data_IF_888991477510
#
_entry.id   IF_888991477510
#
_cell.length_a   1.000
_cell.length_b   1.000
_cell.length_c   1.000
_cell.angle_alpha   90.00
_cell.angle_beta   90.00
_cell.angle_gamma   90.00
#
_symmetry.space_group_name_H-M   'P 1'
#
loop_
_entity.id
_entity.type
_entity.pdbx_description
1 polymer ?
#
# COMPACT_ATOMS: atom_id res chain seq x y z
N UNK A 1 -34.30 -10.66 -8.28
CA UNK A 1 -33.24 -12.09 -8.30
C UNK A 1 -31.87 -12.34 -7.51
N UNK A 2 -31.05 -11.62 -8.10
CA UNK A 2 -29.57 -12.07 -7.38
C UNK A 2 -29.18 -12.15 -5.68
N UNK A 3 -29.44 -10.82 -5.27
CA UNK A 3 -29.71 -10.84 -3.58
C UNK A 3 -30.60 -11.59 -3.28
N UNK A 4 -31.85 -12.33 -3.98
CA UNK A 4 -32.74 -12.97 -3.09
C UNK A 4 -32.25 -14.41 -3.13
N UNK A 5 -31.61 -14.80 -4.78
CA UNK A 5 -30.88 -16.03 -4.57
C UNK A 5 -29.56 -16.57 -3.85
N UNK A 6 -29.13 -15.19 -3.58
CA UNK A 6 -27.76 -15.39 -3.14
C UNK A 6 -26.64 -15.87 -4.03
N UNK A 7 -26.93 -15.48 -5.06
CA UNK A 7 -25.79 -16.13 -6.69
C UNK A 7 -26.20 -15.72 -7.61
N UNK A 8 -24.63 -15.08 -7.88
CA UNK A 8 -23.62 -14.35 -8.91
C UNK A 8 -24.19 -15.08 -10.54
N UNK A 9 -24.30 -14.44 -11.46
CA UNK A 9 -23.85 -15.29 -12.91
C UNK A 9 -22.82 -15.52 -13.47
N UNK A 10 -22.48 -17.12 -13.51
CA UNK A 10 -21.16 -17.46 -13.76
C UNK A 10 -19.93 -16.59 -14.47
N UNK A 11 -20.51 -16.04 -15.57
CA UNK A 11 -19.90 -14.71 -16.75
C UNK A 11 -19.29 -13.60 -15.26
N UNK A 12 -19.64 -13.22 -14.51
CA UNK A 12 -19.19 -12.58 -13.66
C UNK A 12 -18.07 -13.25 -12.64
N UNK A 13 -17.79 -14.45 -12.48
CA UNK A 13 -16.90 -14.84 -11.68
C UNK A 13 -15.52 -15.14 -13.23
N UNK A 14 -15.68 -14.69 -14.62
CA UNK A 14 -14.78 -14.37 -15.28
C UNK A 14 -14.28 -13.08 -15.46
N UNK A 15 -12.74 -12.91 -15.55
CA UNK A 15 -12.19 -12.39 -15.67
C UNK A 15 -11.05 -11.99 -16.61
N UNK A 16 -10.64 -11.01 -17.36
CA UNK A 16 -9.72 -10.94 -18.47
C UNK A 16 -8.23 -10.22 -17.56
N UNK A 17 -7.01 -11.01 -17.54
CA UNK A 17 -5.68 -10.07 -16.90
C UNK A 17 -4.91 -9.41 -17.96
N UNK A 18 -4.72 -7.93 -17.65
CA UNK A 18 -4.04 -7.77 -18.53
C UNK A 18 -2.47 -6.95 -17.53
N UNK A 19 -1.46 -7.37 -18.79
CA UNK A 19 -0.35 -7.18 -18.19
C UNK A 19 0.47 -5.60 -18.02
N UNK A 20 0.41 -4.97 -16.78
CA UNK A 20 1.43 -3.74 -17.37
C UNK A 20 2.77 -3.41 -16.40
N UNK A 21 3.52 -3.34 -17.54
CA UNK A 21 4.70 -3.34 -17.25
C UNK A 21 5.37 -2.36 -15.80
N UNK A 22 5.66 -2.64 -14.95
CA UNK A 22 6.46 -1.88 -14.12
C UNK A 22 7.25 -0.45 -13.98
N UNK A 23 7.94 -0.48 -15.15
CA UNK A 23 8.88 -0.03 -15.62
C UNK A 23 10.12 0.16 -15.12
N UNK A 24 11.06 0.91 -15.43
CA UNK A 24 12.44 1.42 -15.03
C UNK A 24 13.50 0.46 -15.92
N UNK A 25 14.37 -0.12 -14.82
CA UNK A 25 15.46 -0.50 -15.49
C UNK A 25 15.20 -1.93 -15.17
N UNK A 26 13.74 -2.44 -14.86
CA UNK A 26 13.71 -3.77 -14.69
C UNK A 26 13.71 -4.99 -15.95
N UNK A 27 13.55 -6.15 -15.92
CA UNK A 27 14.21 -6.96 -17.27
C UNK A 27 12.97 -7.40 -17.55
N UNK A 28 12.69 -7.50 -18.84
CA UNK A 28 11.39 -7.44 -19.01
C UNK A 28 11.17 -8.91 -19.30
N UNK A 29 11.88 -9.74 -19.19
CA UNK A 29 11.75 -11.27 -19.19
C UNK A 29 11.31 -11.60 -17.76
N UNK A 30 11.30 -10.95 -16.58
CA UNK A 30 10.91 -11.49 -15.04
C UNK A 30 9.44 -11.25 -14.92
N UNK A 31 9.02 -12.01 -14.67
CA UNK A 31 7.65 -12.07 -14.74
C UNK A 31 7.01 -11.43 -13.66
N UNK A 32 7.84 -11.10 -12.63
CA UNK A 32 7.88 -9.70 -11.51
C UNK A 32 8.04 -8.28 -11.90
N UNK A 33 8.20 -8.30 -12.67
CA UNK A 33 8.45 -6.71 -13.66
C UNK A 33 6.75 -6.22 -13.90
N UNK A 34 6.08 -7.27 -14.08
CA UNK A 34 4.35 -6.98 -14.56
C UNK A 34 3.71 -6.66 -13.30
N UNK A 35 2.54 -5.99 -13.56
CA UNK A 35 1.34 -6.04 -12.57
C UNK A 35 0.49 -6.40 -13.46
N UNK A 36 -0.84 -7.42 -13.01
CA UNK A 36 -1.68 -7.93 -13.67
C UNK A 36 -3.03 -6.51 -12.74
N UNK A 37 -3.52 -6.59 -13.70
CA UNK A 37 -5.33 -5.71 -13.77
C UNK A 37 -5.91 -7.00 -14.63
N UNK A 38 -7.25 -7.40 -13.67
CA UNK A 38 -8.26 -8.11 -13.44
C UNK A 38 -9.55 -7.31 -13.99
N UNK A 39 -9.87 -7.42 -15.28
CA UNK A 39 -10.92 -6.28 -15.95
C UNK A 39 -11.83 -7.68 -15.96
N UNK A 40 -12.99 -7.31 -15.23
CA UNK A 40 -14.30 -8.06 -14.93
C UNK A 40 -15.41 -7.18 -15.82
N UNK A 41 -16.08 -8.07 -15.77
CA UNK A 41 -17.32 -7.85 -17.01
C UNK A 41 -18.03 -6.02 -16.22
N UNK A 42 -18.53 -5.29 -17.12
CA UNK A 42 -19.11 -4.00 -17.16
C UNK A 42 -20.27 -3.79 -15.61
N UNK A 43 -21.30 -4.87 -16.21
CA UNK A 43 -22.20 -5.01 -15.69
C UNK A 43 -21.98 -5.50 -13.73
N UNK A 44 -20.72 -6.55 -14.00
CA UNK A 44 -20.12 -6.93 -12.36
C UNK A 44 -19.97 -5.84 -11.48
N UNK A 45 -19.15 -4.31 -12.41
CA UNK A 45 -18.50 -3.43 -11.74
C UNK A 45 -19.57 -2.45 -11.19
N UNK A 46 -20.67 -2.46 -11.95
CA UNK A 46 -21.89 -1.95 -11.22
C UNK A 46 -22.74 -2.45 -9.93
N UNK A 47 -22.75 -3.68 -9.92
CA UNK A 47 -22.85 -4.86 -9.22
C UNK A 47 -22.08 -4.50 -7.56
N UNK A 48 -20.68 -4.97 -7.34
CA UNK A 48 -19.76 -4.72 -6.71
C UNK A 48 -19.60 -3.13 -6.53
N UNK A 49 -20.14 -2.49 -6.82
CA UNK A 49 -20.49 -0.58 -6.40
C UNK A 49 -21.63 -0.83 -5.66
N UNK A 50 -22.72 -1.38 -5.73
CA UNK A 50 -24.20 -1.37 -4.61
C UNK A 50 -23.74 -2.59 -3.46
N UNK A 51 -22.65 -3.32 -3.63
CA UNK A 51 -22.10 -4.12 -2.45
C UNK A 51 -21.40 -3.42 -1.83
N UNK A 52 -20.12 -3.09 -1.97
CA UNK A 52 -19.24 -2.17 -1.42
C UNK A 52 -20.50 -0.72 -0.91
N UNK A 53 -21.08 -0.39 -1.51
CA UNK A 53 -21.61 0.50 -0.49
C UNK A 53 -22.64 0.01 0.41
N UNK A 54 -23.49 -0.93 0.03
CA UNK A 54 -23.96 -1.71 1.45
C UNK A 54 -22.72 -1.93 2.56
N UNK A 55 -21.35 -2.85 2.34
CA UNK A 55 -20.79 -2.80 3.43
C UNK A 55 -20.07 -1.91 4.37
N UNK A 56 -20.40 -0.58 3.34
CA UNK A 56 -19.80 0.80 4.10
C UNK A 56 -20.73 1.68 5.07
N UNK A 57 -22.25 1.16 4.72
CA UNK A 57 -23.04 1.91 5.65
C UNK A 57 -23.21 0.78 6.79
N UNK A 58 -22.83 -0.69 6.63
CA UNK A 58 -22.71 -1.42 7.67
C UNK A 58 -22.07 -1.09 9.15
N UNK A 59 -20.82 -0.46 7.92
CA UNK A 59 -19.90 -0.18 9.38
C UNK A 59 -18.90 1.03 8.87
N UNK A 60 -19.79 2.16 9.02
CA UNK A 60 -19.50 3.79 9.12
C UNK A 60 -18.17 3.84 9.15
N UNK A 61 -17.48 3.46 10.95
CA UNK A 61 -16.40 3.90 11.15
C UNK A 61 -15.83 2.84 10.42
N UNK A 62 -15.64 2.04 9.82
CA UNK A 62 -14.53 1.06 9.30
C UNK A 62 -13.90 1.86 8.17
N UNK A 63 -12.68 1.61 7.85
CA UNK A 63 -11.84 0.78 8.07
C UNK A 63 -10.86 1.54 9.99
N UNK A 64 -9.94 0.54 10.32
CA UNK A 64 -9.35 1.50 11.36
C UNK A 64 -8.47 3.01 10.94
N UNK A 65 -8.32 3.53 11.83
CA UNK A 65 -8.49 5.18 11.22
C UNK A 65 -6.65 5.83 10.63
N UNK A 66 -5.99 4.61 11.07
CA UNK A 66 -4.79 4.63 10.78
C UNK A 66 -4.33 4.43 9.36
N UNK A 67 -5.42 3.43 8.76
CA UNK A 67 -5.68 3.10 7.21
C UNK A 67 -6.24 4.20 6.39
N UNK A 68 -5.41 4.81 5.45
CA UNK A 68 -5.53 6.18 4.45
C UNK A 68 -5.74 5.92 3.88
N UNK A 69 -6.09 4.09 2.98
CA UNK A 69 -5.63 3.71 1.43
C UNK A 69 -7.47 3.97 1.17
N UNK A 70 -8.13 4.61 0.14
CA UNK A 70 -9.53 4.26 -0.49
C UNK A 70 -10.65 4.77 0.41
N UNK A 71 -9.81 6.11 1.31
CA UNK A 71 -11.02 6.74 2.04
C UNK A 71 -11.05 7.89 2.13
N UNK A 72 -12.56 8.41 2.07
CA UNK A 72 -13.02 9.66 1.46
C UNK A 72 -12.21 10.57 2.14
N UNK A 73 -11.52 11.68 1.48
CA UNK A 73 -10.65 12.94 2.10
C UNK A 73 -9.69 12.65 2.05
N UNK A 74 -8.91 11.31 2.20
CA UNK A 74 -7.72 10.70 2.66
C UNK A 74 -6.86 10.60 1.31
N UNK A 75 -5.46 10.91 1.97
CA UNK A 75 -4.22 9.94 0.44
C UNK A 75 -3.14 9.85 0.93
N UNK A 76 -2.94 8.91 0.17
CA UNK A 76 -1.14 8.60 0.84
C UNK A 76 -0.23 9.18 1.59
N UNK A 77 -0.67 11.12 0.81
CA UNK A 77 0.48 11.95 1.71
C UNK A 77 -0.02 12.11 2.76
N UNK A 78 -1.43 11.63 3.59
CA UNK A 78 -1.51 11.68 5.08
C UNK A 78 -0.77 10.89 5.53
N UNK A 79 -0.74 9.24 4.97
CA UNK A 79 -0.28 8.57 6.04
C UNK A 79 1.66 9.02 5.81
N UNK A 80 1.96 9.23 5.29
CA UNK A 80 3.72 10.15 5.03
C UNK A 80 4.11 10.91 6.15
N UNK A 81 2.58 12.00 6.35
CA UNK A 81 2.49 13.08 6.71
C UNK A 81 2.27 12.79 8.44
N UNK A 82 1.56 12.02 8.50
CA UNK A 82 1.28 11.68 9.92
C UNK A 82 2.83 11.07 10.58
N UNK A 83 3.44 9.80 9.79
CA UNK A 83 4.60 9.17 9.88
C UNK A 83 5.94 10.33 9.98
N UNK A 84 5.74 11.38 9.64
CA UNK A 84 6.86 12.31 9.20
C UNK A 84 6.57 13.43 11.15
N UNK A 85 5.23 13.73 10.93
CA UNK A 85 5.03 14.37 12.43
C UNK A 85 5.41 13.53 13.82
N UNK A 86 5.27 12.36 13.91
CA UNK A 86 5.42 11.44 14.66
C UNK A 86 6.94 11.50 15.21
N UNK A 87 7.81 11.37 13.88
CA UNK A 87 9.15 11.11 13.93
C UNK A 87 9.60 12.38 14.42
N UNK A 88 9.46 13.68 13.66
CA UNK A 88 10.07 14.68 14.35
C UNK A 88 9.68 15.21 16.36
N UNK A 89 8.39 14.56 16.15
CA UNK A 89 7.91 15.07 17.82
C UNK A 89 8.79 14.32 18.98
N UNK A 90 9.16 12.83 18.24
CA UNK A 90 10.27 12.34 19.40
C UNK A 90 11.59 12.84 19.23
N UNK A 91 12.45 13.13 17.82
CA UNK A 91 13.46 13.94 17.93
C UNK A 91 13.47 14.90 18.26
N UNK A 92 12.47 15.54 18.28
CA UNK A 92 12.66 17.07 18.87
C UNK A 92 13.02 16.93 20.46
N UNK A 93 12.45 15.68 20.94
CA UNK A 93 12.52 15.48 22.38
C UNK A 93 13.95 14.62 23.03
N UNK A 94 14.65 14.96 21.90
CA UNK A 94 16.07 14.27 22.06
C UNK A 94 16.00 12.48 22.09
N UNK A 95 14.68 11.96 21.43
CA UNK A 95 14.51 10.74 22.16
C UNK A 95 14.82 9.85 20.38
N UNK A 96 14.92 9.00 20.64
CA UNK A 96 15.29 7.52 19.65
C UNK A 96 13.61 7.30 18.35
N UNK A 97 14.14 7.12 17.45
CA UNK A 97 12.94 6.39 16.39
C UNK A 97 13.18 5.93 15.23
N UNK A 98 12.47 4.38 15.34
CA UNK A 98 12.89 3.29 14.65
C UNK A 98 11.54 3.31 13.50
N UNK A 99 11.85 3.41 12.66
CA UNK A 99 10.98 3.27 11.69
C UNK A 99 11.09 2.10 10.67
N UNK A 100 10.32 0.83 10.76
CA UNK A 100 10.54 -0.17 10.05
C UNK A 100 8.97 -0.17 8.41
N UNK A 101 9.37 0.15 7.45
CA UNK A 101 8.37 -0.37 5.90
C UNK A 101 8.60 -2.02 5.69
N UNK A 102 7.34 -2.41 6.12
CA UNK A 102 7.53 -3.80 6.10
C UNK A 102 6.40 -3.96 4.13
N UNK A 103 7.24 -4.31 3.36
CA UNK A 103 6.67 -4.65 2.22
C UNK A 103 5.69 -6.00 2.02
N UNK A 104 4.85 -6.07 1.82
CA UNK A 104 3.82 -7.60 1.62
C UNK A 104 4.19 -7.36 0.56
N UNK A 105 4.30 -9.49 0.36
CA UNK A 105 4.46 -9.90 -1.24
C UNK A 105 3.16 -10.00 -1.55
N UNK A 106 3.25 -9.27 -3.04
CA UNK A 106 2.08 -9.51 -3.59
C UNK A 106 0.56 -9.42 -2.87
N UNK A 107 0.17 -8.34 -2.40
CA UNK A 107 -0.52 -8.35 -1.07
C UNK A 107 -2.14 -8.61 -1.53
N UNK A 108 -2.46 -8.02 -2.68
CA UNK A 108 -3.48 -8.25 -3.80
C UNK A 108 -4.00 -9.64 -3.72
N UNK A 109 -2.83 -10.26 -4.50
CA UNK A 109 -3.02 -11.60 -5.55
C UNK A 109 -2.82 -12.61 -4.49
N UNK A 110 -2.35 -12.77 -2.65
CA UNK A 110 -2.09 -13.47 -1.80
C UNK A 110 -2.80 -13.80 -0.65
N UNK A 111 -3.94 -13.04 -0.58
CA UNK A 111 -5.37 -13.04 0.26
C UNK A 111 -5.66 -14.36 -0.22
N UNK A 112 -5.77 -15.25 0.75
CA UNK A 112 -7.15 -16.75 0.95
C UNK A 112 -8.09 -16.46 0.79
N UNK A 113 -8.98 -17.09 0.10
CA UNK A 113 -10.10 -16.92 0.00
C UNK A 113 -10.81 -17.05 1.19
N UNK A 114 -10.41 -18.40 1.92
CA UNK A 114 -10.64 -19.28 2.85
C UNK A 114 -10.51 -18.21 3.99
N UNK A 115 -9.39 -17.46 4.57
CA UNK A 115 -9.44 -16.52 5.37
C UNK A 115 -10.48 -15.02 5.34
N UNK A 116 -10.60 -15.03 3.81
CA UNK A 116 -10.91 -13.95 3.48
C UNK A 116 -12.83 -13.76 3.95
N UNK A 117 -13.26 -15.21 3.32
CA UNK A 117 -14.98 -15.53 3.97
C UNK A 117 -14.70 -15.60 5.70
N UNK A 118 -13.65 -16.13 6.33
CA UNK A 118 -13.47 -15.39 7.88
C UNK A 118 -13.88 -14.30 8.17
N UNK A 119 -12.56 -13.46 7.77
CA UNK A 119 -13.07 -12.13 7.79
C UNK A 119 -14.58 -11.47 7.50
N UNK A 120 -14.97 -11.71 6.22
CA UNK A 120 -16.17 -11.17 5.93
C UNK A 120 -17.11 -11.65 7.60
N UNK A 121 -17.50 -12.48 7.70
CA UNK A 121 -18.00 -13.10 8.94
C UNK A 121 -17.42 -12.15 10.26
N UNK A 122 -16.69 -12.25 10.67
CA UNK A 122 -15.84 -11.16 11.86
C UNK A 122 -16.58 -9.67 11.82
N UNK A 123 -16.37 -9.11 10.45
CA UNK A 123 -16.84 -8.02 10.07
C UNK A 123 -18.23 -8.04 9.55
N UNK A 124 -18.85 -9.01 10.76
CA UNK A 124 -20.65 -9.21 11.39
C UNK A 124 -21.90 -8.63 10.30
N UNK A 125 -21.25 -9.18 8.27
CA UNK A 125 -22.37 -8.88 7.85
C UNK A 125 -23.40 -9.87 7.62
N UNK A 126 -24.50 -9.68 7.12
CA UNK A 126 -25.78 -10.60 7.40
C UNK A 126 -25.17 -11.85 6.08
N UNK A 127 -25.92 -12.83 6.83
CA UNK A 127 -25.95 -14.17 6.04
C UNK A 127 -26.25 -13.90 4.38
N UNK A 128 -27.50 -13.02 4.29
CA UNK A 128 -27.36 -13.36 2.57
C UNK A 128 -26.71 -12.33 1.90
N UNK A 129 -25.42 -11.79 2.41
CA UNK A 129 -24.66 -10.88 1.78
C UNK A 129 -23.28 -11.67 1.74
N UNK A 130 -23.29 -12.87 3.00
CA UNK A 130 -21.66 -13.66 3.22
C UNK A 130 -21.86 -14.33 2.05
N UNK A 131 -22.97 -15.14 1.49
CA UNK A 131 -23.29 -16.01 1.02
C UNK A 131 -23.03 -15.86 -0.38
N UNK A 132 -24.19 -14.32 -1.13
CA UNK A 132 -23.09 -13.62 -1.99
C UNK A 132 -21.90 -13.45 -2.34
N UNK A 133 -20.97 -12.66 -1.43
CA UNK A 133 -19.74 -12.63 -1.69
C UNK A 133 -18.76 -14.09 -1.93
N UNK A 134 -19.20 -14.79 -0.90
CA UNK A 134 -18.84 -16.45 -1.29
C UNK A 134 -19.03 -16.97 -2.73
N UNK A 135 -20.46 -17.09 -3.16
CA UNK A 135 -20.50 -17.23 -4.29
C UNK A 135 -19.73 -16.72 -5.43
N UNK A 136 -19.30 -15.16 -5.31
CA UNK A 136 -18.77 -14.68 -5.63
C UNK A 136 -17.43 -14.66 -6.24
N UNK A 137 -16.33 -15.57 -4.95
CA UNK A 137 -15.15 -15.25 -5.02
C UNK A 137 -14.91 -17.30 -5.06
N UNK A 138 -15.89 -18.07 -4.94
CA UNK A 138 -16.37 -19.25 -5.29
C UNK A 138 -16.32 -19.62 -6.98
N UNK A 139 -15.06 -20.21 -7.62
CA UNK A 139 -14.68 -21.19 -8.95
C UNK A 139 -14.44 -19.66 -9.51
N UNK A 140 -13.41 -18.67 -8.92
CA UNK A 140 -13.05 -17.71 -10.10
C UNK A 140 -12.02 -18.38 -10.95
N UNK A 141 -12.37 -17.62 -12.42
CA UNK A 141 -11.33 -17.55 -13.69
C UNK A 141 -10.88 -16.64 -14.18
N UNK A 142 -10.11 -16.49 -14.18
CA UNK A 142 -9.19 -15.96 -15.27
C UNK A 142 -8.47 -16.21 -16.48
N UNK A 143 -8.08 -15.44 -17.61
CA UNK A 143 -7.30 -15.57 -18.46
C UNK A 143 -6.43 -14.53 -18.78
N UNK A 144 -5.06 -14.83 -18.90
CA UNK A 144 -3.78 -13.55 -18.93
C UNK A 144 -3.92 -12.90 -20.81
N UNK A 145 -4.40 -11.62 -20.88
CA UNK A 145 -4.31 -11.23 -22.43
C UNK A 145 -2.90 -10.58 -22.38
N UNK A 146 -2.10 -10.98 -23.53
CA UNK A 146 -0.79 -10.47 -23.65
C UNK A 146 -0.57 -10.66 -25.25
N UNK A 147 -0.04 -9.64 -26.09
CA UNK A 147 0.52 -9.84 -27.28
C UNK A 147 -0.85 -10.08 -28.38
N UNK A 148 -1.26 -9.95 -28.09
CA UNK A 148 -2.95 -9.66 -28.74
C UNK A 148 -4.64 -11.01 -28.27
N UNK A 149 -3.59 -12.28 -27.89
CA UNK A 149 -3.89 -13.43 -27.69
C UNK A 149 -4.46 -13.33 -26.10
N UNK A 150 -5.32 -14.15 -26.30
CA UNK A 150 -6.06 -15.17 -24.28
C UNK A 150 -5.34 -16.03 -24.16
N UNK A 151 -4.59 -16.10 -23.09
CA UNK A 151 -4.03 -17.87 -22.56
C UNK A 151 -5.32 -18.78 -22.32
N UNK A 152 -4.99 -19.96 -22.05
CA UNK A 152 -6.03 -20.58 -21.65
C UNK A 152 -6.83 -20.21 -20.26
N UNK A 153 -8.00 -20.30 -19.76
CA UNK A 153 -8.75 -20.09 -18.86
C UNK A 153 -8.12 -21.33 -17.36
N UNK A 154 -7.74 -20.47 -16.13
CA UNK A 154 -7.25 -20.61 -15.20
C UNK A 154 -8.08 -20.42 -13.92
N UNK A 155 -7.82 -21.49 -12.98
CA UNK A 155 -8.70 -21.37 -11.54
C UNK A 155 -7.88 -20.03 -10.41
N UNK A 156 -8.46 -19.04 -9.92
CA UNK A 156 -7.73 -18.34 -8.96
C UNK A 156 -8.25 -18.78 -7.65
N UNK A 157 -7.48 -19.68 -6.55
CA UNK A 157 -7.42 -20.07 -5.82
C UNK A 157 -7.29 -18.69 -4.38
N UNK A 158 -6.45 -17.92 -4.81
CA UNK A 158 -6.31 -17.00 -3.59
C UNK A 158 -6.73 -15.54 -4.59
N UNK A 159 -6.49 -14.32 -4.06
CA UNK A 159 -6.39 -12.99 -4.20
C UNK A 159 -7.65 -12.42 -4.41
N UNK A 160 -7.75 -11.61 -4.36
CA UNK A 160 -8.81 -10.29 -5.00
C UNK A 160 -8.39 -9.77 -6.15
N UNK A 161 -9.10 -9.74 -7.16
CA UNK A 161 -9.23 -9.34 -8.00
C UNK A 161 -8.46 -7.69 -8.78
N UNK A 162 -7.12 -7.56 -8.50
CA UNK A 162 -6.94 -6.59 -8.71
C UNK A 162 -7.56 -5.27 -9.73
N UNK A 163 -8.40 -4.60 -10.22
CA UNK A 163 -8.71 -3.50 -10.93
C UNK A 163 -10.60 -4.13 -10.63
N UNK A 164 -11.09 -5.07 -9.52
CA UNK A 164 -12.46 -5.01 -9.29
C UNK A 164 -12.90 -3.88 -8.63
N UNK A 165 -13.98 -3.30 -8.45
CA UNK A 165 -14.47 -2.25 -7.71
C UNK A 165 -14.48 -2.45 -6.34
N UNK A 166 -15.10 -4.03 -5.71
CA UNK A 166 -14.99 -4.54 -4.59
C UNK A 166 -13.50 -4.88 -3.92
N UNK A 167 -12.42 -5.26 -4.93
CA UNK A 167 -11.76 -5.83 -4.18
C UNK A 167 -10.89 -4.74 -3.21
N UNK A 168 -10.78 -3.75 -3.58
CA UNK A 168 -9.97 -2.68 -2.71
C UNK A 168 -10.74 -2.78 -1.31
N UNK A 169 -11.91 -2.91 -0.95
CA UNK A 169 -12.85 -2.82 0.30
C UNK A 169 -12.85 -4.22 1.05
N UNK A 170 -12.75 -5.30 -0.07
CA UNK A 170 -12.40 -6.76 0.56
C UNK A 170 -10.53 -6.90 1.25
N UNK A 171 -9.93 -6.12 0.65
CA UNK A 171 -8.48 -6.11 1.13
C UNK A 171 -8.34 -5.53 2.12
N UNK A 172 -9.35 -3.95 2.45
CA UNK A 172 -9.22 -3.34 3.57
C UNK A 172 -9.75 -4.46 4.55
N UNK A 173 -10.58 -5.42 4.49
CA UNK A 173 -11.24 -6.12 5.90
C UNK A 173 -10.90 -6.90 5.92
N UNK A 174 -10.11 -7.78 5.30
CA UNK A 174 -9.09 -8.87 5.40
C UNK A 174 -7.68 -7.92 6.23
N UNK A 175 -7.35 -6.68 5.94
CA UNK A 175 -6.01 -6.75 6.59
C UNK A 175 -6.41 -5.78 7.74
N UNK A 176 -7.52 -5.41 8.22
CA UNK A 176 -8.08 -4.59 9.30
C UNK A 176 -7.96 -5.02 10.46
N UNK A 177 -7.89 -6.27 11.04
CA UNK A 177 -7.28 -6.92 12.54
C UNK A 177 -5.77 -6.68 12.60
N UNK A 178 -4.88 -6.64 11.60
CA UNK A 178 -3.52 -6.48 11.88
C UNK A 178 -3.42 -5.00 12.28
N UNK A 179 -3.95 -3.94 11.71
CA UNK A 179 -4.00 -2.87 12.27
C UNK A 179 -4.39 -2.48 13.55
N UNK A 180 -5.84 -3.23 14.07
CA UNK A 180 -5.98 -3.13 15.30
C UNK A 180 -5.59 -4.25 16.73
N UNK A 181 -4.77 -4.81 16.25
CA UNK A 181 -3.90 -5.69 17.17
C UNK A 181 -2.38 -4.95 17.36
N UNK A 182 -2.07 -4.03 15.98
CA UNK A 182 -1.31 -3.24 16.39
C UNK A 182 -1.07 -2.18 17.11
N UNK A 183 -2.15 -1.30 17.11
CA UNK A 183 -2.67 -0.07 17.90
C UNK A 183 -2.93 -0.46 19.47
N UNK A 184 -3.68 -1.87 19.63
CA UNK A 184 -3.92 -2.74 20.67
C UNK A 184 -2.95 -3.31 21.64
N UNK A 185 -2.30 -3.58 20.97
CA UNK A 185 -0.57 -3.44 21.74
C UNK A 185 -0.03 -2.16 22.54
N UNK A 186 -0.15 -1.19 22.03
CA UNK A 186 0.00 0.36 23.15
C UNK A 186 1.81 0.37 22.89
N UNK A 187 2.35 -0.75 22.06
CA UNK A 187 3.43 -0.22 21.74
C UNK A 187 3.73 0.44 20.61
N UNK A 188 5.19 1.11 20.22
CA UNK A 188 5.54 2.47 19.22
C UNK A 188 5.96 3.48 19.85
N UNK A 189 5.44 4.64 18.76
CA UNK A 189 5.69 5.79 19.48
C UNK A 189 4.06 6.37 19.41
N UNK A 190 4.02 7.38 20.60
CA UNK A 190 3.25 8.64 20.99
C UNK A 190 2.77 9.47 20.42
N UNK A 191 1.85 10.31 20.27
CA UNK A 191 1.86 11.99 20.22
C UNK A 191 0.99 12.25 21.43
N UNK A 192 1.20 12.63 22.88
CA UNK A 192 0.57 12.48 24.05
C UNK A 192 -0.10 11.06 24.21
N UNK A 193 -1.12 11.28 24.70
CA UNK A 193 -1.59 9.87 25.19
C UNK A 193 -2.33 9.00 23.47
N UNK A 194 -2.23 9.74 22.32
CA UNK A 194 -2.67 9.07 21.06
C UNK A 194 -1.53 8.51 20.37
N UNK A 195 -1.41 6.95 20.11
CA UNK A 195 -1.11 5.94 19.87
C UNK A 195 -1.02 6.33 18.13
N UNK A 196 0.16 6.55 17.76
CA UNK A 196 0.70 6.99 16.18
C UNK A 196 1.32 6.14 15.75
N UNK A 197 1.54 5.12 15.59
CA UNK A 197 3.26 3.97 15.54
C UNK A 197 2.62 3.21 14.35
N UNK A 198 1.35 3.34 13.52
CA UNK A 198 0.96 2.37 12.32
C UNK A 198 0.20 3.24 11.56
N UNK A 199 0.96 3.94 10.70
CA UNK A 199 0.45 5.12 9.44
C UNK A 199 -0.03 3.65 8.67
N UNK A 200 -0.33 3.63 7.87
CA UNK A 200 -1.08 2.16 6.92
C UNK A 200 -1.45 3.05 5.40
N UNK A 201 -0.99 2.72 4.03
CA UNK A 201 -1.44 2.78 3.06
C UNK A 201 -1.83 1.19 2.32
N UNK A 202 -3.16 1.32 2.22
CA UNK A 202 -3.23 -0.52 1.60
C UNK A 202 -1.85 -1.38 2.15
N UNK A 203 -1.50 -1.89 1.33
CA UNK A 203 -0.16 -2.90 1.69
C UNK A 203 0.97 -2.40 2.46
N UNK A 204 0.97 -1.11 1.77
CA UNK A 204 2.19 -0.39 2.86
C UNK A 204 1.86 -0.25 4.22
N UNK A 205 2.35 -0.72 5.09
CA UNK A 205 2.70 -1.23 6.52
C UNK A 205 3.73 -0.06 6.81
N UNK A 206 3.23 0.64 7.61
CA UNK A 206 5.03 1.02 8.28
C UNK A 206 4.33 1.34 9.67
N UNK A 207 5.77 0.71 10.73
CA UNK A 207 5.56 0.49 12.01
C UNK A 207 6.57 1.75 12.86
N UNK A 208 6.55 2.45 13.62
CA UNK A 208 7.32 3.64 13.94
C UNK A 208 7.49 3.22 15.95
N UNK A 209 8.59 2.92 16.00
CA UNK A 209 8.89 3.17 17.94
C UNK A 209 10.13 3.52 17.76
N UNK A 210 9.93 3.51 19.54
CA UNK A 210 11.10 4.73 20.13
C UNK A 210 11.89 3.51 20.57
N UNK A 211 12.00 2.18 20.80
CA UNK A 211 12.74 1.67 21.09
C UNK A 211 12.99 0.38 20.29
N UNK A 212 14.22 -1.00 20.33
CA UNK A 212 14.23 -2.13 19.74
C UNK A 212 12.98 -3.07 20.15
N UNK A 213 13.11 -3.03 21.47
CA UNK A 213 11.64 -3.99 22.04
C UNK A 213 10.26 -3.62 21.84
N UNK A 214 10.05 -2.59 21.28
CA UNK A 214 8.86 -2.24 20.99
C UNK A 214 8.73 -2.29 19.28
N UNK A 215 9.79 -1.87 18.77
CA UNK A 215 9.79 -2.45 17.03
C UNK A 215 9.55 -4.17 16.80
N UNK A 216 10.22 -4.69 17.50
CA UNK A 216 10.12 -6.09 17.33
C UNK A 216 8.84 -6.97 17.94
N UNK A 217 8.61 -6.48 18.93
CA UNK A 217 7.17 -6.84 19.48
C UNK A 217 6.06 -6.46 18.00
N UNK A 218 6.23 -5.32 17.73
CA UNK A 218 4.98 -4.89 16.52
C UNK A 218 4.96 -5.52 15.30
N UNK A 219 6.78 -5.92 14.76
CA UNK A 219 6.85 -6.81 13.66
C UNK A 219 7.10 -7.96 14.21
N UNK A 220 6.57 -8.95 15.46
CA UNK A 220 6.21 -10.03 15.55
C UNK A 220 4.95 -10.56 15.41
N UNK A 221 3.50 -9.41 15.68
CA UNK A 221 2.27 -9.11 15.55
C UNK A 221 2.30 -9.12 13.98
N UNK A 222 2.90 -8.87 13.10
CA UNK A 222 2.79 -8.59 11.45
C UNK A 222 3.12 -9.98 10.94
N UNK A 223 4.33 -10.65 12.05
CA UNK A 223 4.59 -12.28 11.58
C UNK A 223 3.69 -13.72 11.65
N UNK A 224 3.04 -13.28 13.21
CA UNK A 224 1.87 -14.31 13.31
C UNK A 224 0.45 -13.54 12.83
N UNK A 225 0.66 -12.92 12.13
CA UNK A 225 -0.57 -12.68 11.35
C UNK A 225 -0.55 -13.11 10.38
N UNK A 226 1.20 -12.79 9.28
CA UNK A 226 1.43 -13.43 8.45
C UNK A 226 1.35 -14.91 7.91
N UNK A 227 1.40 -15.81 9.39
CA UNK A 227 1.42 -17.15 9.21
C UNK A 227 0.25 -17.59 9.32
N UNK A 228 -0.72 -16.91 10.34
CA UNK A 228 -2.12 -17.12 10.50
C UNK A 228 -3.12 -17.09 9.04
N UNK A 229 -2.63 -16.04 8.50
CA UNK A 229 -3.91 -15.81 7.32
C UNK A 229 -2.90 -16.57 5.69
N UNK A 230 -1.88 -16.28 5.97
CA UNK A 230 -0.90 -17.21 4.37
C UNK A 230 -0.44 -15.67 3.83
N UNK A 231 -0.31 -14.69 4.42
CA UNK A 231 -0.43 -13.58 4.21
C UNK A 231 1.10 -12.65 4.28
N UNK A 232 2.20 -13.06 3.07
CA UNK A 232 3.24 -13.00 3.49
C UNK A 232 4.11 -11.83 2.86
N UNK A 233 4.90 -11.44 4.37
CA UNK A 233 5.67 -10.43 4.49
C UNK A 233 6.96 -10.25 3.68
N UNK A 234 8.01 -9.44 3.05
CA UNK A 234 8.99 -9.73 2.72
C UNK A 234 10.10 -8.90 3.86
N UNK A 235 10.99 -10.04 4.35
CA UNK A 235 12.34 -9.45 4.84
C UNK A 235 13.07 -8.55 4.24
N UNK A 236 13.69 -9.58 2.78
CA UNK A 236 14.75 -8.51 2.07
C UNK A 236 14.39 -7.35 1.18
N UNK A 237 12.96 -6.98 1.25
CA UNK A 237 12.08 -5.50 0.42
C UNK A 237 11.56 -4.68 1.52
N UNK A 238 11.71 -5.15 2.67
CA UNK A 238 11.42 -4.59 4.30
C UNK A 238 12.64 -3.72 4.78
N UNK A 239 12.61 -2.25 5.05
CA UNK A 239 13.36 -1.61 5.71
C UNK A 239 13.56 -1.40 6.53
N UNK A 240 14.39 -1.02 7.45
CA UNK A 240 15.09 -0.25 8.79
C UNK A 240 15.38 0.81 8.68
N UNK A 241 14.85 2.50 9.43
CA UNK A 241 15.24 3.59 9.07
C UNK A 241 15.88 3.85 10.66
N UNK A 242 17.10 4.35 11.39
CA UNK A 242 16.48 4.75 12.35
C UNK A 242 17.09 6.52 12.58
N UNK A 243 16.44 6.78 13.61
CA UNK A 243 16.23 8.42 13.78
C UNK A 243 16.76 9.03 14.96
N UNK A 244 17.24 9.90 15.10
CA UNK A 244 17.54 10.65 16.85
C UNK A 244 18.81 10.00 17.15
N UNK A 245 18.61 9.97 18.63
CA UNK A 245 20.02 9.38 19.20
C UNK A 245 19.93 7.78 18.80
N UNK A 246 21.85 7.81 18.95
CA UNK A 246 21.83 6.01 18.78
C UNK A 246 21.23 4.94 20.04
N UNK A 247 20.43 4.28 19.69
CA UNK A 247 20.14 2.76 20.85
C UNK A 247 20.77 1.85 21.06
N UNK A 248 21.32 1.06 21.51
CA UNK A 248 21.23 -0.13 21.52
C UNK A 248 19.94 -1.14 20.87
N UNK A 249 20.85 -1.90 20.41
CA UNK A 249 20.15 -3.40 19.58
C UNK A 249 19.38 -2.26 18.35
N UNK A 250 20.23 -2.26 17.31
CA UNK A 250 19.63 -1.87 15.96
C UNK A 250 18.69 -2.58 15.75
N UNK A 251 19.34 -3.46 14.97
CA UNK A 251 18.42 -4.84 14.32
C UNK A 251 17.15 -4.68 14.79
N UNK A 252 15.97 -5.29 13.92
CA UNK A 252 15.01 -5.91 14.02
C UNK A 252 14.63 -6.88 13.20
N UNK A 253 13.97 -8.14 13.51
CA UNK A 253 13.89 -9.27 12.94
C UNK A 253 12.39 -9.81 12.44
N UNK A 254 12.26 -9.82 11.06
CA UNK A 254 11.38 -10.96 10.48
C UNK A 254 11.18 -12.26 10.07
N UNK A 255 10.58 -13.01 10.58
CA UNK A 255 10.84 -14.71 9.86
C UNK A 255 12.75 -14.46 10.59
N UNK A 256 13.19 -14.36 11.63
CA UNK A 256 14.12 -14.77 12.04
C UNK A 256 15.24 -14.37 11.23
N UNK A 257 15.24 -13.49 10.49
CA UNK A 257 15.97 -12.49 9.43
C UNK A 257 16.29 -11.08 9.68
N UNK A 258 17.03 -10.46 9.46
CA UNK A 258 17.25 -9.20 9.86
C UNK A 258 16.84 -8.04 8.89
N UNK A 259 15.75 -7.46 9.07
CA UNK A 259 15.47 -6.45 7.97
C UNK A 259 16.40 -5.15 7.91
N UNK A 260 16.73 -4.98 6.56
CA UNK A 260 17.80 -4.20 6.38
C UNK A 260 17.62 -3.08 6.77
N UNK A 261 19.14 -2.84 7.46
CA UNK A 261 19.13 -1.27 7.72
C UNK A 261 19.58 -0.22 6.74
N UNK A 262 19.15 1.04 6.55
CA UNK A 262 19.09 2.29 4.78
C UNK A 262 19.28 3.10 5.64
N UNK A 263 20.16 4.03 5.19
CA UNK A 263 19.95 5.45 5.07
C UNK A 263 19.14 6.27 4.25
N UNK A 264 17.94 5.34 3.68
CA UNK A 264 16.84 6.45 2.86
C UNK A 264 16.00 5.17 2.43
N UNK A 265 14.90 5.76 2.72
CA UNK A 265 13.72 4.84 1.99
C UNK A 265 12.29 5.76 1.68
N UNK A 266 11.93 4.82 0.36
CA UNK A 266 10.48 6.00 -0.07
C UNK A 266 9.36 5.15 0.37
N UNK A 267 8.80 6.25 1.30
CA UNK A 267 7.02 5.75 2.20
C UNK A 267 6.36 7.04 1.46
N UNK A 268 5.06 6.47 0.65
CA UNK A 268 3.96 6.59 0.16
C UNK A 268 4.83 8.03 -0.84
N UNK A 269 6.16 7.52 -1.98
CA UNK A 269 6.71 8.62 -2.60
C UNK A 269 7.30 9.43 -2.03
N UNK A 270 7.66 9.73 -1.16
CA UNK A 270 8.39 10.34 -0.34
C UNK A 270 10.01 9.80 0.37
N UNK A 271 10.62 10.27 0.13
CA UNK A 271 12.08 9.80 0.78
C UNK A 271 12.08 10.19 1.92
N UNK A 272 12.59 9.19 2.99
CA UNK A 272 13.13 9.73 4.29
C UNK A 272 14.06 9.52 4.53
N UNK A 273 15.48 10.18 4.90
CA UNK A 273 16.65 9.97 5.06
C UNK A 273 17.03 10.29 6.55
N UNK A 274 17.80 9.57 6.93
CA UNK A 274 18.60 9.17 8.47
C UNK A 274 19.50 10.36 8.55
N UNK A 275 20.35 10.58 7.80
CA UNK A 275 20.99 11.80 7.69
C UNK A 275 20.63 13.16 6.98
N UNK A 276 20.28 14.27 7.57
CA UNK A 276 19.85 15.53 7.29
C UNK A 276 21.13 16.08 6.10
N UNK A 277 21.20 15.71 5.44
CA UNK A 277 21.28 16.93 4.52
C UNK A 277 20.48 17.28 3.08
N UNK A 278 19.49 18.77 3.99
CA UNK A 278 18.44 19.29 3.28
C UNK A 278 18.75 19.82 2.22
N UNK A 279 19.67 19.93 1.69
CA UNK A 279 19.72 19.86 0.18
C UNK A 279 19.71 18.57 -0.49
N UNK A 280 19.63 17.41 -0.24
CA UNK A 280 19.41 16.13 -0.99
C UNK A 280 17.86 15.93 -0.99
N UNK A 281 17.07 15.79 0.03
CA UNK A 281 15.65 16.52 0.00
C UNK A 281 15.24 17.30 -0.85
N UNK A 282 15.78 18.64 -1.31
CA UNK A 282 15.58 19.89 -2.30
C UNK A 282 15.70 19.48 -3.38
N UNK A 283 16.98 18.80 -3.65
CA UNK A 283 17.09 18.01 -4.87
C UNK A 283 15.86 17.00 -5.73
N UNK A 284 15.50 16.03 -4.40
CA UNK A 284 14.59 15.50 -4.89
C UNK A 284 13.24 15.23 -5.24
N UNK A 285 12.92 16.46 -4.43
CA UNK A 285 11.67 16.76 -4.48
C UNK A 285 11.48 17.74 -5.67
N UNK A 286 12.74 18.62 -6.42
CA UNK A 286 12.81 19.51 -7.08
C UNK A 286 12.94 18.30 -8.93
N UNK A 287 13.36 17.30 -8.59
CA UNK A 287 13.28 16.09 -9.49
C UNK A 287 12.34 15.20 -9.56
N UNK A 288 11.39 15.27 -8.60
CA UNK A 288 10.15 15.00 -8.89
C UNK A 288 8.90 15.74 -9.39
N UNK A 289 8.54 16.95 -8.72
CA UNK A 289 7.82 18.02 -9.51
C UNK A 289 8.12 18.11 -10.91
N UNK A 290 9.51 18.15 -11.32
CA UNK A 290 10.24 18.23 -12.95
C UNK A 290 9.61 16.95 -13.62
N UNK A 291 9.41 15.91 -12.84
CA UNK A 291 9.07 14.44 -13.65
C UNK A 291 7.48 14.70 -14.28
N UNK A 292 6.94 14.98 -12.70
CA UNK A 292 5.28 15.33 -12.70
C UNK A 292 4.67 16.36 -13.70
N UNK A 293 5.59 17.51 -13.79
CA UNK A 293 5.73 18.72 -14.86
C UNK A 293 5.44 18.94 -16.35
N UNK A 294 6.33 17.45 -16.69
CA UNK A 294 6.78 17.01 -17.93
C UNK A 294 5.50 16.07 -18.27
N UNK A 295 5.27 15.10 -17.27
CA UNK A 295 4.35 14.20 -17.69
C UNK A 295 2.97 15.13 -17.81
N UNK A 296 2.55 15.92 -17.30
CA UNK A 296 1.61 16.83 -17.57
C UNK A 296 1.40 17.47 -18.80
N UNK A 297 2.76 18.35 -18.87
CA UNK A 297 2.85 18.99 -20.37
C UNK A 297 2.59 18.02 -21.74
N UNK A 298 3.19 16.63 -21.32
CA UNK A 298 2.78 15.58 -22.47
C UNK A 298 1.76 15.06 -22.43
N UNK A 299 0.92 15.37 -21.57
CA UNK A 299 -0.96 15.08 -21.53
C UNK A 299 -2.09 16.01 -21.81
N UNK A 300 -1.03 17.36 -22.42
CA UNK A 300 -1.68 18.47 -23.11
C UNK A 300 -2.08 20.03 -22.23
N UNK A 301 -1.35 19.28 -20.71
CA UNK A 301 -1.46 20.29 -19.84
C UNK A 301 -0.67 21.53 -20.41
N UNK A 302 -1.32 23.00 -20.75
CA UNK A 302 -0.43 24.61 -20.74
C UNK A 302 0.41 24.54 -19.81
N UNK A 303 1.25 24.99 -19.53
CA UNK A 303 2.84 25.81 -18.88
C UNK A 303 2.27 26.59 -18.05
N UNK A 304 1.33 27.69 -19.00
CA UNK A 304 0.66 28.67 -18.20
C UNK A 304 0.10 28.64 -16.93
N UNK A 305 -0.59 27.54 -16.25
CA UNK A 305 -1.45 27.22 -15.14
C UNK A 305 -0.62 26.60 -13.67
N UNK A 306 1.19 26.83 -14.34
CA UNK A 306 1.90 26.58 -13.23
C UNK A 306 2.48 27.87 -12.82
N UNK A 307 2.34 28.25 -11.46
CA UNK A 307 2.69 29.66 -10.98
C UNK A 307 4.17 29.83 -11.81
N UNK A 308 4.63 31.12 -12.17
CA UNK A 308 5.52 31.69 -12.27
C UNK A 308 6.49 30.88 -11.89
N UNK A 309 7.15 31.04 -10.44
CA UNK A 309 7.98 30.72 -9.29
C UNK A 309 8.56 29.00 -9.66
N UNK A 310 7.38 28.47 -9.71
CA UNK A 310 7.55 26.81 -9.76
C UNK A 310 8.24 26.47 -10.99
N UNK A 311 8.00 26.87 -12.29
CA UNK A 311 8.50 26.88 -13.42
C UNK A 311 9.85 28.08 -13.33
N UNK A 312 10.40 28.67 -12.72
CA UNK A 312 11.68 29.72 -12.68
C UNK A 312 12.55 28.41 -12.05
N UNK A 313 12.13 28.08 -10.58
CA UNK A 313 13.10 26.47 -9.96
C UNK A 313 13.16 25.59 -10.61
N UNK A 314 12.14 25.50 -11.86
CA UNK A 314 12.18 24.23 -12.84
C UNK A 314 13.41 24.74 -13.89
N UNK A 315 13.43 25.59 -14.85
CA UNK A 315 13.87 26.15 -15.68
C UNK A 315 15.11 26.41 -15.28
N UNK A 316 15.98 26.88 -13.81
CA UNK A 316 16.88 27.01 -13.55
C UNK A 316 17.71 25.66 -13.47
N UNK A 317 16.99 24.85 -13.35
CA UNK A 317 17.96 24.08 -13.50
C UNK A 317 17.89 22.73 -15.13
N UNK A 318 17.64 24.11 -15.62
CA UNK A 318 17.75 23.37 -16.77
C UNK A 318 18.81 24.14 -17.31
N UNK A 319 19.15 25.23 -16.98
CA UNK A 319 20.47 25.75 -17.37
C UNK A 319 21.81 25.07 -16.88
N UNK A 320 21.56 24.42 -15.63
CA UNK A 320 22.78 24.36 -15.22
C UNK A 320 23.21 22.72 -15.71
N UNK A 321 22.37 22.06 -16.02
CA UNK A 321 22.99 20.72 -16.40
C UNK A 321 23.76 20.72 -18.08
N UNK A 322 23.76 21.56 -18.47
CA UNK A 322 24.35 21.38 -20.14
C UNK A 322 24.84 22.95 -20.43
N UNK A 323 26.32 22.78 -19.58
CA UNK A 323 27.22 23.82 -20.11
C UNK A 323 28.05 23.66 -18.82
N UNK A 324 29.67 23.51 -19.31
CA UNK A 324 31.33 23.40 -18.31
C UNK A 324 30.98 22.55 -17.71
N UNK A 325 31.55 21.15 -18.51
CA UNK A 325 33.19 20.90 -18.42
C UNK A 325 34.02 20.33 -19.43
N UNK A 326 34.35 20.98 -20.25
CA UNK A 326 35.57 20.37 -20.65
C UNK A 326 36.30 21.76 -21.19
N UNK A 327 37.62 21.55 -20.80
CA UNK A 327 38.65 22.45 -20.71
C UNK A 327 39.44 22.31 -22.14
#
# INVERSE_FOLDING_TARGET
>A
MIIQCGYIPGEWRKSIIFLLFKGGKKPRTDTNSYRGISLVPSIAKIFEKLLENELTKLRPDFPNHQQVAYQKQLSSMNASYNLQEVKFHHIEKGGPVKIVLLDSTKAFDTVPHDGLRIKLYEYGIPAKLWCLLDNMYSDLTSAVFSGGKLSNWFKLHRGVRQGSVLSAKLYLIFINDLIDKLESSQQGAFIHDLNASTPVQADDISIIATDRQSSQVMVKICEEYSIRWSFAFSAGKSQLLHFGKPTTGTDVLLYNEPISTVKMAKHCGINLYTCLKTMDRTIDVCRTLRATVISLIRLGVHPAIFKPYCLFKIRKTSVLSEGVVRM
#
